data_IF_260707454811
#
_entry.id   IF_260707454811
#
_cell.length_a   1.000
_cell.length_b   1.000
_cell.length_c   1.000
_cell.angle_alpha   90.00
_cell.angle_beta   90.00
_cell.angle_gamma   90.00
#
_symmetry.space_group_name_H-M   'P 1'
#
loop_
_entity.id
_entity.type
_entity.pdbx_description
1 polymer ?
#
# COMPACT_ATOMS: atom_id res chain seq x y z
N UNK A 1 -14.27 7.25 -21.15
CA UNK A 1 -13.61 6.56 -20.06
C UNK A 1 -13.68 7.61 -18.69
N UNK A 2 -14.28 7.14 -17.78
CA UNK A 2 -14.43 7.64 -16.51
C UNK A 2 -12.90 7.36 -15.34
N UNK A 3 -12.64 8.63 -14.89
CA UNK A 3 -11.55 8.30 -14.61
C UNK A 3 -12.10 8.66 -12.73
N UNK A 4 -11.97 8.24 -11.47
CA UNK A 4 -12.09 7.87 -10.37
C UNK A 4 -10.86 8.11 -9.65
N UNK A 5 -10.61 9.16 -8.98
CA UNK A 5 -9.06 9.27 -7.85
C UNK A 5 -9.72 9.80 -6.95
N UNK A 6 -9.33 9.51 -5.68
CA UNK A 6 -9.52 9.84 -4.08
C UNK A 6 -8.20 10.16 -3.59
N UNK A 7 -7.60 11.16 -2.92
CA UNK A 7 -6.81 12.01 -2.38
C UNK A 7 -6.78 11.79 -0.73
N UNK A 8 -6.58 11.29 0.00
CA UNK A 8 -6.62 11.42 2.18
C UNK A 8 -5.07 11.63 2.17
N UNK A 9 -5.29 13.05 2.67
CA UNK A 9 -4.46 14.27 3.42
C UNK A 9 -4.50 14.26 4.28
N UNK A 10 -5.04 14.45 5.51
CA UNK A 10 -5.67 14.40 6.64
C UNK A 10 -4.94 13.29 7.39
N UNK A 11 -4.24 13.20 8.44
CA UNK A 11 -3.73 12.07 9.40
C UNK A 11 -4.40 11.44 9.79
N UNK A 12 -5.45 11.82 10.06
CA UNK A 12 -6.45 10.89 10.74
C UNK A 12 -7.26 9.91 9.61
N UNK A 13 -7.59 10.41 8.24
CA UNK A 13 -8.33 9.31 7.55
C UNK A 13 -6.80 8.50 6.97
N UNK A 14 -5.71 8.77 6.56
CA UNK A 14 -3.97 8.12 5.99
C UNK A 14 -3.86 7.21 6.88
N UNK A 15 -4.00 7.47 8.00
CA UNK A 15 -3.59 6.07 9.50
C UNK A 15 -5.16 4.93 9.36
N UNK A 16 -6.18 5.71 9.94
CA UNK A 16 -7.25 4.87 9.66
C UNK A 16 -7.49 3.60 8.02
N UNK A 17 -6.64 4.18 6.62
CA UNK A 17 -6.42 3.68 5.40
C UNK A 17 -5.80 2.74 5.87
N UNK A 18 -4.25 3.03 6.09
CA UNK A 18 -3.29 2.08 6.39
C UNK A 18 -3.94 0.68 7.27
N UNK A 19 -4.41 1.13 8.56
CA UNK A 19 -4.26 0.47 9.54
C UNK A 19 -5.49 -0.82 8.95
N UNK A 20 -6.64 -0.03 8.13
CA UNK A 20 -7.57 -1.05 7.08
C UNK A 20 -7.11 -1.64 5.98
N UNK A 21 -5.88 -1.67 5.64
CA UNK A 21 -5.60 -2.06 4.35
C UNK A 21 -4.85 -3.19 4.96
N UNK A 22 -3.72 -2.66 6.04
CA UNK A 22 -3.13 -4.19 6.71
C UNK A 22 -4.25 -5.28 6.84
N UNK A 23 -5.21 -4.83 8.03
CA UNK A 23 -5.90 -5.55 8.49
C UNK A 23 -7.09 -6.68 7.26
N UNK A 24 -7.03 -6.43 6.49
CA UNK A 24 -7.57 -7.12 5.35
C UNK A 24 -6.93 -7.88 4.34
N UNK A 25 -5.42 -7.67 5.08
CA UNK A 25 -4.59 -8.73 3.54
C UNK A 25 -4.59 -10.06 4.78
N UNK A 26 -4.66 -11.04 4.33
CA UNK A 26 -3.79 -12.16 5.47
C UNK A 26 -2.78 -12.17 5.13
N UNK A 27 -1.88 -12.82 6.22
CA UNK A 27 -1.02 -13.20 6.41
C UNK A 27 -0.16 -13.58 5.56
N UNK A 28 0.05 -14.36 4.78
CA UNK A 28 0.62 -14.94 3.48
C UNK A 28 0.61 -13.62 2.39
N UNK A 29 -0.17 -13.33 2.42
CA UNK A 29 -0.43 -11.59 1.33
C UNK A 29 0.85 -10.37 1.93
N UNK A 30 0.84 -10.40 3.42
CA UNK A 30 1.78 -9.26 3.94
C UNK A 30 3.13 -9.72 3.68
N UNK A 31 3.31 -10.90 4.13
CA UNK A 31 4.42 -11.74 4.02
C UNK A 31 5.20 -11.52 2.39
N UNK A 32 4.23 -11.38 1.31
CA UNK A 32 4.36 -11.78 0.04
C UNK A 32 4.79 -9.84 -0.43
N UNK A 33 4.00 -9.08 0.28
CA UNK A 33 4.36 -7.84 -0.15
C UNK A 33 5.13 -7.18 0.32
N UNK A 34 5.91 -7.69 1.59
CA UNK A 34 7.37 -7.36 2.47
C UNK A 34 8.31 -7.49 1.57
N UNK A 35 8.35 -9.08 0.85
CA UNK A 35 9.13 -9.57 0.13
C UNK A 35 9.55 -8.40 -0.97
N UNK A 36 8.30 -7.81 -1.49
CA UNK A 36 8.16 -6.94 -2.65
C UNK A 36 8.42 -5.42 -2.66
N UNK A 37 8.75 -4.59 -1.41
CA UNK A 37 8.14 -3.38 -0.85
C UNK A 37 9.64 -2.75 -1.72
N UNK A 38 10.97 -3.37 -1.81
CA UNK A 38 12.08 -2.95 -2.35
C UNK A 38 11.85 -2.81 -3.82
N UNK A 39 10.78 -3.37 -4.37
CA UNK A 39 10.84 -3.10 -6.03
C UNK A 39 9.04 -1.77 -6.20
N UNK A 40 8.72 -2.52 -4.75
CA UNK A 40 7.24 -1.42 -4.75
C UNK A 40 7.43 0.17 -4.27
N UNK A 41 8.58 0.62 -3.86
CA UNK A 41 8.94 1.52 -3.01
C UNK A 41 10.25 2.75 -4.20
N UNK A 42 9.29 3.48 -4.71
CA UNK A 42 10.09 4.15 -5.75
C UNK A 42 11.36 5.12 -5.07
N UNK A 43 12.08 6.29 -5.95
CA UNK A 43 13.14 6.86 -5.71
C UNK A 43 12.02 7.88 -4.41
N UNK A 44 11.35 8.58 -5.03
CA UNK A 44 10.87 9.37 -4.19
C UNK A 44 10.03 8.87 -3.23
N UNK A 45 10.19 7.90 -2.44
CA UNK A 45 9.45 6.83 -1.09
C UNK A 45 7.68 6.97 -1.32
N UNK A 46 7.33 6.75 -2.56
CA UNK A 46 6.41 6.67 -2.89
C UNK A 46 6.06 4.86 -2.91
N UNK A 47 5.35 4.27 -2.14
CA UNK A 47 4.96 2.79 -2.85
C UNK A 47 3.37 2.47 -3.33
N UNK A 48 4.10 1.60 -4.34
CA UNK A 48 2.91 1.40 -5.31
C UNK A 48 2.21 0.26 -5.38
N UNK A 49 0.80 0.53 -4.81
CA UNK A 49 -0.13 -1.01 -4.70
C UNK A 49 -1.05 -0.84 -5.68
N UNK A 50 -1.42 -2.17 -6.27
CA UNK A 50 -2.04 -2.64 -7.25
C UNK A 50 -3.24 -3.50 -6.46
N UNK A 51 -4.49 -3.19 -6.79
CA UNK A 51 -5.49 -4.21 -6.28
C UNK A 51 -6.75 -4.51 -7.16
N UNK A 52 -7.33 -5.58 -7.32
CA UNK A 52 -7.97 -6.13 -8.20
C UNK A 52 -9.48 -5.55 -8.00
N UNK A 53 -9.83 -4.42 -9.25
CA UNK A 53 -11.04 -4.33 -9.31
C UNK A 53 -12.55 -5.37 -9.00
N UNK A 54 -12.03 -6.05 -9.45
CA UNK A 54 -13.05 -7.28 -9.34
C UNK A 54 -13.32 -7.88 -8.06
N UNK A 55 -12.24 -8.22 -7.66
CA UNK A 55 -12.48 -8.67 -6.15
C UNK A 55 -12.92 -7.61 -5.42
N UNK A 56 -12.17 -6.37 -5.07
CA UNK A 56 -12.47 -5.14 -4.29
C UNK A 56 -14.18 -5.17 -4.62
N UNK A 57 -14.77 -4.88 -5.78
CA UNK A 57 -16.20 -5.19 -5.79
C UNK A 57 -17.11 -6.14 -4.83
N UNK A 58 -16.24 -7.23 -4.67
CA UNK A 58 -16.38 -8.47 -4.03
C UNK A 58 -16.45 -8.57 -2.60
N UNK A 59 -15.51 -7.33 -2.52
CA UNK A 59 -15.09 -7.22 -0.91
C UNK A 59 -13.60 -7.69 -0.45
N UNK A 60 -13.20 -8.30 -1.13
CA UNK A 60 -12.15 -8.87 -1.14
C UNK A 60 -10.65 -8.04 -1.33
N UNK A 61 -9.11 -7.73 -0.69
CA UNK A 61 -8.47 -7.26 -1.13
C UNK A 61 -7.58 -8.06 -1.54
N UNK A 62 -7.00 -8.13 -3.41
CA UNK A 62 -6.51 -9.20 -3.55
C UNK A 62 -5.09 -8.32 -4.10
N UNK A 63 -3.82 -8.15 -3.93
CA UNK A 63 -2.84 -7.42 -4.76
C UNK A 63 -2.64 -8.01 -5.94
N UNK A 64 -2.84 -7.63 -7.37
CA UNK A 64 -2.72 -8.28 -8.29
C UNK A 64 -1.85 -7.29 -9.48
N UNK A 65 -1.23 -7.38 -10.36
CA UNK A 65 0.00 -6.88 -11.60
C UNK A 65 -0.60 -6.15 -12.64
N UNK A 66 -2.35 -6.39 -13.08
CA UNK A 66 -2.99 -6.16 -13.64
C UNK A 66 -2.92 -4.52 -13.96
N UNK A 67 -2.75 -4.17 -15.51
CA UNK A 67 -2.80 -2.71 -15.85
C UNK A 67 -4.59 -1.96 -15.55
N UNK A 68 -5.62 -2.69 -15.38
CA UNK A 68 -7.09 -2.92 -15.29
C UNK A 68 -7.18 -3.09 -13.27
N UNK A 69 -6.24 -2.27 -12.57
CA UNK A 69 -6.74 -2.32 -10.83
C UNK A 69 -7.16 -1.25 -10.64
N UNK A 70 -6.99 -1.46 -9.45
CA UNK A 70 -7.47 -0.08 -8.34
C UNK A 70 -5.80 0.16 -7.90
N UNK A 71 -5.22 1.62 -8.23
CA UNK A 71 -3.99 1.74 -8.32
C UNK A 71 -4.01 2.55 -6.81
N UNK A 72 -3.53 1.81 -6.10
CA UNK A 72 -3.24 3.02 -4.46
C UNK A 72 -1.63 3.22 -4.22
N UNK A 73 -1.27 4.85 -3.85
CA UNK A 73 -0.23 5.51 -3.87
C UNK A 73 0.23 6.23 -2.41
N UNK A 74 1.33 5.24 -2.08
CA UNK A 74 1.09 5.91 -0.26
C UNK A 74 2.72 6.57 -0.32
N UNK A 75 2.62 7.79 -0.30
CA UNK A 75 3.74 8.68 0.25
C UNK A 75 4.40 8.19 1.26
N UNK A 76 5.08 7.60 1.56
CA UNK A 76 6.04 7.19 3.10
C UNK A 76 7.28 8.60 3.52
N UNK A 77 6.81 9.00 4.65
CA UNK A 77 7.93 10.52 4.78
C UNK A 77 9.13 9.68 5.92
N UNK A 78 10.33 9.90 5.65
CA UNK A 78 11.34 9.86 6.51
C UNK A 78 12.06 11.04 6.59
N UNK A 79 12.57 11.99 7.85
CA UNK A 79 13.44 12.93 8.10
C UNK A 79 14.40 12.53 8.43
N UNK A 80 16.07 12.50 7.88
CA UNK A 80 15.99 12.83 6.52
C UNK A 80 15.46 11.91 5.52
N UNK A 81 15.02 12.43 4.07
CA UNK A 81 15.14 10.96 3.07
C UNK A 81 15.51 10.18 3.42
N UNK A 82 15.63 8.85 3.67
CA UNK A 82 16.36 7.69 3.59
C UNK A 82 14.84 6.77 3.22
N UNK A 83 15.73 6.10 2.33
CA UNK A 83 14.63 4.71 1.54
C UNK A 83 15.07 3.38 2.48
N UNK A 84 16.06 3.06 3.33
CA UNK A 84 16.27 2.41 3.99
C UNK A 84 15.35 2.21 5.32
N UNK A 85 15.33 3.40 6.03
CA UNK A 85 13.88 3.53 6.99
C UNK A 85 12.84 3.41 6.58
N UNK A 86 12.65 4.30 5.50
CA UNK A 86 11.17 3.89 5.03
C UNK A 86 10.83 2.40 4.37
N UNK A 87 11.98 1.47 4.47
CA UNK A 87 11.20 0.34 4.22
C UNK A 87 11.83 -0.76 5.63
N UNK A 88 11.84 0.04 6.58
CA UNK A 88 12.01 -0.54 8.00
C UNK A 88 10.50 -0.43 8.70
N UNK A 89 10.48 0.88 8.07
CA UNK A 89 9.09 1.43 8.88
C UNK A 89 8.19 0.63 8.45
N UNK A 90 7.99 0.32 6.98
CA UNK A 90 6.50 0.07 6.27
C UNK A 90 6.86 -1.38 6.79
N UNK A 91 8.15 -2.67 7.08
CA UNK A 91 8.19 -4.05 7.27
C UNK A 91 7.71 -4.39 8.83
N UNK A 92 7.99 -3.34 9.56
CA UNK A 92 7.25 -3.23 11.22
C UNK A 92 5.71 -2.96 10.93
N UNK A 93 5.36 -2.24 10.01
CA UNK A 93 3.91 -1.90 9.57
C UNK A 93 3.29 -2.38 9.12
N UNK A 94 3.77 -3.97 8.28
CA UNK A 94 2.92 -5.16 7.89
C UNK A 94 2.97 -5.98 8.79
N UNK A 95 4.02 -6.31 9.27
CA UNK A 95 4.49 -7.30 10.91
C UNK A 95 3.32 -6.99 12.02
N UNK A 96 3.28 -5.79 12.31
CA UNK A 96 2.88 -5.54 13.84
C UNK A 96 0.66 -6.05 13.89
N UNK A 97 0.76 -6.34 12.83
CA UNK A 97 -0.72 -7.46 13.07
C UNK A 97 -0.91 -8.77 12.95
#
# INVERSE_FOLDING_TARGET
>A
MALYSLDLKRKAETSAFMDRLVSELSKSQRDELVRQLDERLDDQLMLHLRFSKQKAYSGKLVAESSSDAIAVKIKIATYPKDRNKALEMLEDFFEQI
#
